data_IF_290351351812
#
_entry.id   IF_290351351812
#
_cell.length_a   1.000
_cell.length_b   1.000
_cell.length_c   1.000
_cell.angle_alpha   90.00
_cell.angle_beta   90.00
_cell.angle_gamma   90.00
#
_symmetry.space_group_name_H-M   'P 1'
#
loop_
_entity.id
_entity.type
_entity.pdbx_description
1 polymer ?
#
# COMPACT_ATOMS: atom_id res chain seq x y z
N UNK A 1 5.21 -6.93 -11.22
CA UNK A 1 6.00 -8.45 -10.93
C UNK A 1 5.91 -8.64 -9.35
N UNK A 2 5.03 -8.89 -8.79
CA UNK A 2 5.07 -8.55 -7.65
C UNK A 2 3.98 -10.21 -7.43
N UNK A 3 4.25 -10.88 -7.72
CA UNK A 3 3.71 -12.55 -6.82
C UNK A 3 5.02 -13.75 -7.09
N UNK A 4 5.24 -14.04 -6.00
CA UNK A 4 5.82 -15.68 -5.42
C UNK A 4 5.91 -15.54 -4.35
N UNK A 5 6.22 -14.78 -3.58
CA UNK A 5 6.32 -14.56 -2.15
C UNK A 5 5.69 -14.73 -0.95
N UNK A 6 4.43 -14.25 -1.18
CA UNK A 6 3.04 -13.82 -0.72
C UNK A 6 2.46 -15.56 -0.53
N UNK A 7 2.51 -16.52 -1.21
CA UNK A 7 1.74 -17.35 -1.92
C UNK A 7 2.80 -19.28 -0.73
N UNK A 8 3.86 -18.46 -0.35
CA UNK A 8 4.38 -19.52 0.31
C UNK A 8 4.59 -19.29 1.67
N UNK A 9 4.18 -19.11 3.08
CA UNK A 9 4.99 -18.91 4.19
C UNK A 9 6.17 -20.35 4.08
N UNK A 10 6.93 -19.60 4.18
CA UNK A 10 8.40 -20.62 4.22
C UNK A 10 8.62 -20.48 5.67
N UNK A 11 7.92 -21.21 6.47
CA UNK A 11 8.16 -21.74 7.53
C UNK A 11 8.04 -23.25 7.70
N UNK A 12 9.50 -23.68 7.45
CA UNK A 12 9.40 -25.32 7.03
C UNK A 12 10.03 -26.17 8.62
N UNK A 13 9.52 -25.36 9.86
CA UNK A 13 9.36 -26.01 10.69
C UNK A 13 8.54 -25.20 11.73
N UNK A 14 7.54 -24.96 12.40
CA UNK A 14 6.91 -24.69 13.81
C UNK A 14 8.10 -24.95 14.79
N UNK A 15 8.93 -25.04 14.92
CA UNK A 15 9.74 -25.48 15.97
C UNK A 15 9.07 -24.63 17.47
N UNK A 16 9.07 -25.75 18.23
CA UNK A 16 8.42 -25.11 20.04
C UNK A 16 8.74 -23.73 20.20
N UNK A 17 7.47 -23.07 20.35
CA UNK A 17 7.81 -21.67 21.16
C UNK A 17 8.99 -21.86 21.99
N UNK A 18 10.11 -20.52 22.07
CA UNK A 18 11.11 -20.76 23.48
C UNK A 18 10.15 -20.84 24.42
N UNK A 19 9.20 -20.14 24.84
CA UNK A 19 8.42 -20.26 26.07
C UNK A 19 7.70 -21.51 26.50
N UNK A 20 7.46 -22.51 25.51
CA UNK A 20 7.21 -24.27 25.59
C UNK A 20 8.55 -24.76 25.73
N UNK A 21 9.75 -24.53 25.49
CA UNK A 21 11.04 -24.96 26.21
C UNK A 21 11.18 -24.69 27.55
N UNK A 22 10.68 -23.55 28.06
CA UNK A 22 11.17 -22.92 29.06
C UNK A 22 9.79 -23.71 30.08
N UNK A 23 9.01 -24.08 29.85
CA UNK A 23 7.38 -24.97 30.20
C UNK A 23 8.09 -26.43 31.02
N UNK A 24 8.72 -26.91 29.79
CA UNK A 24 9.12 -28.08 29.49
C UNK A 24 10.55 -28.42 30.33
N UNK A 25 11.58 -27.67 30.11
CA UNK A 25 12.04 -27.40 31.49
C UNK A 25 12.13 -27.47 32.80
N UNK A 26 10.93 -26.44 32.91
CA UNK A 26 10.91 -26.32 34.67
C UNK A 26 9.69 -27.74 35.27
N UNK A 27 9.68 -28.15 34.31
CA UNK A 27 8.67 -29.33 35.00
C UNK A 27 9.84 -30.82 35.31
N UNK A 28 10.12 -30.87 33.94
CA UNK A 28 11.41 -32.26 34.22
C UNK A 28 12.38 -31.51 35.88
N UNK A 29 12.76 -30.51 35.77
CA UNK A 29 13.71 -29.60 37.23
C UNK A 29 12.79 -30.09 38.34
N UNK A 30 11.79 -29.66 38.34
CA UNK A 30 10.65 -30.39 39.30
C UNK A 30 10.93 -31.64 39.58
N UNK A 31 10.35 -32.77 38.89
CA UNK A 31 10.44 -34.27 38.60
C UNK A 31 11.57 -34.33 39.33
N UNK A 32 12.96 -33.98 38.62
CA UNK A 32 13.82 -34.69 38.96
C UNK A 32 14.40 -34.17 40.54
N UNK A 33 14.08 -33.01 41.00
CA UNK A 33 14.28 -32.65 42.27
C UNK A 33 13.99 -33.46 43.31
N UNK A 34 12.61 -33.92 42.98
CA UNK A 34 11.40 -34.93 43.57
C UNK A 34 12.42 -36.07 43.87
N UNK A 35 12.68 -36.73 42.65
CA UNK A 35 13.14 -38.14 42.71
C UNK A 35 14.55 -38.64 43.82
N UNK A 36 15.71 -37.16 43.53
CA UNK A 36 16.87 -37.27 43.97
C UNK A 36 16.39 -37.01 45.12
N UNK A 37 15.90 -36.00 45.73
CA UNK A 37 15.40 -36.06 47.33
C UNK A 37 15.06 -36.96 48.31
N UNK A 38 14.71 -38.16 47.17
CA UNK A 38 13.82 -39.33 48.10
C UNK A 38 14.83 -40.19 47.75
N UNK A 39 15.86 -40.22 47.14
CA UNK A 39 17.07 -41.30 47.60
C UNK A 39 18.37 -41.27 48.47
N UNK A 40 18.30 -39.80 49.23
CA UNK A 40 19.71 -39.58 49.97
C UNK A 40 18.66 -40.35 51.42
N UNK A 41 18.03 -40.74 51.67
CA UNK A 41 17.67 -41.32 53.27
C UNK A 41 17.52 -42.94 53.65
N UNK A 42 18.98 -43.22 54.06
CA UNK A 42 19.16 -44.79 53.58
C UNK A 42 18.59 -45.67 54.80
N UNK A 43 17.14 -45.09 55.12
CA UNK A 43 16.46 -45.86 55.75
C UNK A 43 14.84 -46.06 55.34
N UNK A 44 14.33 -45.92 54.41
CA UNK A 44 13.12 -45.78 53.95
C UNK A 44 12.51 -46.96 54.42
N UNK A 45 11.55 -46.50 55.57
CA UNK A 45 10.09 -47.29 56.18
C UNK A 45 9.22 -47.25 55.30
N UNK A 46 9.39 -48.29 54.76
CA UNK A 46 8.08 -48.07 54.07
C UNK A 46 6.35 -47.57 53.95
N UNK A 47 6.04 -47.26 55.33
CA UNK A 47 5.38 -45.89 55.40
C UNK A 47 5.52 -44.63 55.28
N UNK A 48 6.86 -44.45 55.09
CA UNK A 48 6.98 -42.88 54.72
C UNK A 48 7.50 -42.89 53.21
N UNK A 49 7.42 -43.55 52.47
CA UNK A 49 7.10 -44.02 51.03
C UNK A 49 5.70 -43.92 50.68
N UNK A 50 4.55 -44.65 51.74
CA UNK A 50 3.67 -44.22 51.32
C UNK A 50 3.29 -43.07 52.30
N UNK A 51 3.52 -42.21 52.93
CA UNK A 51 3.47 -40.79 53.30
C UNK A 51 3.68 -39.70 51.74
N UNK A 52 5.10 -40.21 51.58
CA UNK A 52 5.64 -39.13 50.32
C UNK A 52 4.51 -39.40 48.91
N UNK A 53 3.85 -40.86 48.88
CA UNK A 53 3.08 -41.18 47.57
C UNK A 53 1.80 -40.31 48.03
N UNK A 54 1.60 -40.31 49.65
CA UNK A 54 0.26 -39.94 49.62
C UNK A 54 0.01 -38.00 49.45
N UNK A 55 0.88 -37.72 49.69
CA UNK A 55 1.52 -36.03 50.00
C UNK A 55 1.69 -35.95 48.06
N UNK A 56 2.59 -36.37 47.44
CA UNK A 56 2.65 -36.51 46.09
C UNK A 56 0.71 -36.92 45.11
N UNK A 57 0.10 -38.01 45.53
CA UNK A 57 -1.39 -37.76 45.13
C UNK A 57 -1.88 -37.12 45.50
N UNK A 58 -1.62 -36.59 46.99
CA UNK A 58 -2.80 -35.71 47.54
C UNK A 58 -2.27 -34.26 46.58
N UNK A 59 -1.30 -33.71 46.48
CA UNK A 59 -0.45 -32.58 45.67
C UNK A 59 -1.00 -32.76 44.21
N UNK A 60 -1.23 -33.58 43.75
CA UNK A 60 -1.79 -33.76 42.26
C UNK A 60 -3.04 -33.77 42.43
N UNK A 61 -3.91 -34.29 43.34
CA UNK A 61 -5.54 -34.28 43.40
C UNK A 61 -5.65 -33.07 44.05
N UNK A 62 -4.84 -31.67 44.69
CA UNK A 62 -4.91 -30.49 44.99
C UNK A 62 -4.78 -29.74 43.84
N UNK A 63 -4.09 -30.02 42.90
CA UNK A 63 -3.67 -29.17 41.73
C UNK A 63 -4.69 -29.73 40.77
N UNK A 64 -5.42 -30.44 40.74
CA UNK A 64 -6.51 -30.73 39.90
C UNK A 64 -8.05 -30.45 41.13
N UNK A 65 -8.03 -30.65 41.92
CA UNK A 65 -8.90 -29.92 42.47
C UNK A 65 -9.07 -28.29 43.09
N UNK A 66 -8.00 -27.69 43.09
CA UNK A 66 -8.14 -26.15 42.84
C UNK A 66 -8.24 -25.44 41.60
N UNK A 67 -7.70 -26.12 40.39
CA UNK A 67 -8.16 -25.83 38.93
C UNK A 67 -9.35 -26.20 38.05
N UNK A 68 -10.41 -27.03 39.46
CA UNK A 68 -11.62 -27.21 38.99
C UNK A 68 -12.52 -26.26 38.78
N UNK A 69 -12.14 -25.03 39.55
CA UNK A 69 -13.46 -23.56 38.85
C UNK A 69 -13.36 -23.18 37.56
N UNK A 70 -11.69 -23.58 37.09
CA UNK A 70 -11.23 -23.28 35.65
C UNK A 70 -11.05 -24.27 35.00
N UNK A 71 -11.18 -25.83 35.57
CA UNK A 71 -10.68 -26.86 34.14
C UNK A 71 -11.83 -28.20 34.10
N UNK A 72 -12.75 -27.82 34.93
CA UNK A 72 -14.07 -28.96 34.67
C UNK A 72 -14.44 -28.72 33.23
N UNK A 73 -13.70 -28.19 31.81
CA UNK A 73 -14.04 -28.57 30.81
C UNK A 73 -12.57 -29.45 30.24
N UNK A 74 -12.92 -30.84 30.22
CA UNK A 74 -12.36 -31.84 29.98
C UNK A 74 -11.51 -31.69 29.12
N UNK A 75 -10.08 -32.16 28.69
CA UNK A 75 -8.58 -32.29 28.20
C UNK A 75 -9.50 -32.38 26.32
N UNK A 76 -11.14 -32.62 26.08
CA UNK A 76 -11.65 -32.26 24.63
C UNK A 76 -11.44 -31.11 24.21
N UNK A 77 -12.34 -29.60 25.33
CA UNK A 77 -12.18 -29.05 25.11
C UNK A 77 -10.93 -27.73 24.98
N UNK A 78 -9.82 -28.45 25.53
CA UNK A 78 -8.94 -27.85 25.88
C UNK A 78 -8.34 -28.11 24.30
N UNK A 79 -8.72 -29.35 23.32
CA UNK A 79 -8.34 -28.92 21.92
C UNK A 79 -8.99 -28.10 21.31
N UNK A 80 -10.31 -28.16 21.69
CA UNK A 80 -11.55 -27.26 20.58
C UNK A 80 -10.84 -25.10 21.18
N UNK A 81 -10.46 -25.33 22.21
CA UNK A 81 -9.92 -23.97 22.69
C UNK A 81 -9.28 -23.87 21.99
N UNK A 82 -7.91 -24.54 22.06
CA UNK A 82 -6.43 -24.11 21.24
C UNK A 82 -7.12 -24.06 19.72
N UNK A 83 -7.53 -25.19 18.88
CA UNK A 83 -8.29 -25.08 17.91
C UNK A 83 -8.99 -23.62 17.47
N UNK A 84 -9.82 -23.24 18.52
CA UNK A 84 -10.76 -21.93 17.97
C UNK A 84 -9.69 -21.33 18.13
N UNK A 85 -8.41 -20.76 19.25
CA UNK A 85 -7.77 -19.99 19.11
C UNK A 85 -6.96 -19.93 17.69
N UNK A 86 -6.80 -20.90 17.33
CA UNK A 86 -5.55 -20.99 15.89
C UNK A 86 -6.59 -20.46 15.38
N UNK A 87 -7.99 -20.96 14.68
CA UNK A 87 -8.55 -20.24 14.13
C UNK A 87 -8.81 -19.01 13.59
N UNK A 88 -9.19 -18.40 15.01
CA UNK A 88 -8.93 -16.60 15.65
C UNK A 88 -7.53 -16.05 15.32
N UNK A 89 -6.51 -17.05 15.02
CA UNK A 89 -5.32 -16.37 14.84
C UNK A 89 -5.37 -16.36 13.02
N UNK A 90 -5.77 -17.50 12.64
CA UNK A 90 -5.64 -17.46 11.02
C UNK A 90 -6.88 -16.72 10.73
N UNK A 91 -7.91 -16.43 11.13
CA UNK A 91 -8.63 -14.96 10.62
C UNK A 91 -7.95 -13.81 10.80
N UNK A 92 -7.83 -13.52 11.86
CA UNK A 92 -6.62 -12.33 12.24
C UNK A 92 -5.87 -12.16 10.80
N UNK A 93 -4.77 -13.28 10.65
CA UNK A 93 -3.81 -13.16 9.92
C UNK A 93 -4.37 -13.16 8.41
N UNK A 94 -5.55 -13.76 8.00
CA UNK A 94 -6.33 -13.86 7.21
C UNK A 94 -6.85 -11.99 6.92
N UNK A 95 -7.41 -11.57 7.86
CA UNK A 95 -7.38 -9.96 7.78
C UNK A 95 -6.78 -9.32 7.90
N UNK A 96 -5.32 -9.62 8.20
CA UNK A 96 -4.05 -8.40 8.23
C UNK A 96 -3.59 -8.78 6.71
N UNK A 97 -3.37 -10.07 6.07
CA UNK A 97 -2.83 -10.01 4.39
C UNK A 97 -3.81 -9.55 3.55
N UNK A 98 -5.49 -9.65 4.02
CA UNK A 98 -6.62 -9.28 3.20
C UNK A 98 -6.54 -7.33 3.34
N UNK A 99 -6.49 -6.76 4.33
CA UNK A 99 -6.27 -5.07 4.62
C UNK A 99 -4.93 -5.16 3.80
N UNK A 100 -3.70 -5.55 3.87
CA UNK A 100 -2.89 -5.51 3.36
C UNK A 100 -2.35 -5.51 1.75
N UNK A 101 -3.43 -6.41 1.51
CA UNK A 101 -3.27 -6.59 -0.03
C UNK A 101 -4.53 -5.25 -0.67
N UNK A 102 -5.29 -4.93 0.29
CA UNK A 102 -6.30 -3.70 -0.04
C UNK A 102 -5.68 -2.30 0.03
N UNK A 103 -4.57 -2.29 0.86
CA UNK A 103 -4.08 -1.13 0.91
C UNK A 103 -2.93 -1.26 0.08
N UNK A 104 -2.09 -2.28 -0.28
CA UNK A 104 -0.81 -2.23 -1.67
C UNK A 104 -2.09 -1.98 -3.11
N UNK A 105 -3.61 -2.28 -3.51
CA UNK A 105 -4.30 -2.41 -4.10
C UNK A 105 -4.68 -0.90 -4.24
N UNK A 106 -4.86 0.12 -3.12
CA UNK A 106 -4.87 1.21 -2.81
C UNK A 106 -3.67 2.00 -3.44
N UNK A 107 -2.97 1.58 -3.18
CA UNK A 107 -1.67 2.30 -3.31
C UNK A 107 -0.91 2.41 -4.68
N UNK A 108 -1.68 1.30 -5.42
CA UNK A 108 -1.59 0.95 -6.66
C UNK A 108 -2.37 1.40 -7.48
N UNK A 109 -4.00 1.68 -6.99
CA UNK A 109 -4.37 2.26 -7.78
C UNK A 109 -4.92 3.74 -7.89
N UNK A 110 -4.50 4.72 -6.95
CA UNK A 110 -3.83 6.03 -6.49
C UNK A 110 -2.94 6.28 -7.99
N UNK A 111 -1.71 5.02 -8.07
CA UNK A 111 -0.47 5.52 -8.70
C UNK A 111 -1.00 5.27 -9.92
N UNK A 112 -2.01 4.34 -10.52
CA UNK A 112 -2.16 4.26 -11.76
C UNK A 112 -3.01 5.87 -11.94
N UNK A 113 -4.18 6.15 -11.17
CA UNK A 113 -5.24 7.16 -11.47
C UNK A 113 -4.46 8.67 -11.89
N UNK A 114 -3.21 8.87 -10.68
CA UNK A 114 -2.61 10.10 -11.00
C UNK A 114 -1.64 9.91 -12.18
N UNK A 115 -1.57 8.81 -12.75
CA UNK A 115 -0.27 8.61 -13.96
C UNK A 115 -1.58 9.29 -15.28
N UNK A 116 -2.63 8.67 -14.82
CA UNK A 116 -3.82 8.84 -16.40
C UNK A 116 -4.74 10.42 -15.93
N UNK A 117 -4.29 10.95 -15.03
CA UNK A 117 -5.04 12.42 -14.83
C UNK A 117 -2.96 13.11 -15.28
N UNK A 118 -1.87 13.11 -15.21
CA UNK A 118 -1.06 13.56 -15.66
C UNK A 118 -1.00 13.35 -16.81
N UNK A 119 -1.18 12.11 -17.81
CA UNK A 119 -1.22 11.69 -19.24
C UNK A 119 -2.38 12.49 -19.85
N UNK A 120 -3.26 12.92 -19.16
CA UNK A 120 -4.89 13.73 -19.62
C UNK A 120 -4.47 15.14 -19.85
N UNK A 121 -4.20 15.86 -18.51
CA UNK A 121 -3.56 16.89 -18.62
C UNK A 121 -2.40 17.33 -19.53
N UNK A 122 -1.39 16.81 -19.54
CA UNK A 122 -0.32 16.59 -21.02
C UNK A 122 -1.23 16.59 -22.43
N UNK A 123 -1.80 15.94 -22.63
CA UNK A 123 -2.80 15.86 -23.45
C UNK A 123 -3.68 17.28 -24.34
N UNK A 124 -4.34 18.02 -22.86
CA UNK A 124 -5.03 18.99 -23.41
C UNK A 124 -3.95 19.80 -23.21
N UNK A 125 -2.83 20.00 -22.56
CA UNK A 125 -2.04 21.33 -22.78
C UNK A 125 -1.12 21.29 -24.65
N UNK A 126 -0.89 20.60 -24.79
CA UNK A 126 -0.26 19.87 -26.46
C UNK A 126 -1.33 20.46 -26.86
N UNK A 127 -2.47 20.15 -26.91
CA UNK A 127 -3.30 20.42 -28.21
C UNK A 127 -3.68 22.10 -28.04
N UNK A 128 -3.82 22.75 -27.36
CA UNK A 128 -3.73 24.18 -26.96
C UNK A 128 -2.16 24.79 -27.03
N UNK A 129 -1.16 24.35 -27.47
CA UNK A 129 0.30 24.90 -27.69
C UNK A 129 0.14 24.84 -28.98
N UNK A 130 -0.16 23.84 -29.74
CA UNK A 130 -0.22 23.27 -31.60
C UNK A 130 -1.24 24.30 -31.88
N UNK A 131 -2.31 24.54 -31.58
CA UNK A 131 -3.53 25.48 -32.01
C UNK A 131 -3.08 26.73 -31.78
N UNK A 132 -2.05 27.33 -30.68
CA UNK A 132 -1.55 28.16 -31.02
C UNK A 132 -0.68 28.51 -31.83
N UNK A 133 0.12 27.54 -32.18
CA UNK A 133 1.54 27.80 -32.66
C UNK A 133 0.82 27.86 -34.38
N UNK A 134 0.25 27.20 -34.63
CA UNK A 134 -0.19 27.44 -35.88
C UNK A 134 -1.23 28.92 -36.42
N UNK A 135 -2.33 29.15 -35.15
CA UNK A 135 -2.92 30.46 -35.35
C UNK A 135 -2.09 31.58 -35.32
N UNK A 136 -0.48 31.44 -34.67
CA UNK A 136 0.69 32.25 -34.72
C UNK A 136 1.39 32.39 -36.01
N UNK A 137 1.37 31.45 -36.76
CA UNK A 137 2.19 31.29 -38.12
C UNK A 137 1.24 31.89 -39.08
N UNK A 138 -0.33 31.21 -39.34
CA UNK A 138 -1.31 31.70 -40.33
C UNK A 138 -2.13 32.66 -39.80
N UNK A 139 -1.72 32.88 -38.82
CA UNK A 139 -2.60 34.39 -38.74
C UNK A 139 -4.10 34.30 -38.08
N UNK A 140 -4.98 34.05 -39.37
CA UNK A 140 -6.33 33.94 -39.47
C UNK A 140 -6.66 32.59 -39.73
N UNK A 141 -7.42 31.86 -39.17
CA UNK A 141 -7.95 30.35 -39.47
C UNK A 141 -9.43 29.77 -39.03
N UNK A 142 -10.29 29.46 -40.06
CA UNK A 142 -11.56 29.10 -39.26
C UNK A 142 -11.45 27.53 -38.84
N UNK A 143 -12.17 27.03 -37.65
CA UNK A 143 -12.04 25.63 -36.77
C UNK A 143 -11.39 24.83 -37.79
N UNK A 144 -12.50 24.55 -39.25
CA UNK A 144 -11.97 23.35 -40.07
C UNK A 144 -10.72 23.62 -40.50
N UNK A 145 -10.27 24.74 -41.05
CA UNK A 145 -9.03 24.60 -41.40
C UNK A 145 -7.73 24.86 -40.37
N UNK A 146 -8.07 25.55 -38.94
CA UNK A 146 -6.97 25.16 -37.95
C UNK A 146 -7.10 23.78 -37.37
N UNK A 147 -8.25 22.99 -37.35
CA UNK A 147 -7.99 21.04 -37.54
C UNK A 147 -7.53 20.77 -38.35
N UNK A 148 -7.10 20.77 -39.46
CA UNK A 148 -6.62 20.01 -40.82
C UNK A 148 -5.54 20.34 -40.54
N UNK A 149 -4.97 21.62 -40.52
CA UNK A 149 -3.32 22.39 -40.17
C UNK A 149 -3.13 21.22 -38.80
N UNK A 150 -3.58 21.38 -37.75
CA UNK A 150 -3.06 20.66 -36.73
C UNK A 150 -2.81 19.17 -36.58
N UNK A 151 -3.68 18.62 -37.38
CA UNK A 151 -3.43 17.03 -38.00
C UNK A 151 -2.57 16.86 -38.86
N UNK A 152 -2.53 17.84 -39.50
CA UNK A 152 -1.04 17.77 -40.89
C UNK A 152 0.35 18.04 -40.07
N UNK A 153 0.39 18.87 -39.28
CA UNK A 153 1.57 19.08 -38.28
C UNK A 153 1.87 18.17 -37.30
N UNK A 154 0.71 17.12 -36.95
CA UNK A 154 1.12 16.18 -36.52
C UNK A 154 1.88 15.45 -36.60
N UNK A 155 0.94 14.66 -37.87
CA UNK A 155 1.25 13.99 -39.00
C UNK A 155 2.64 13.78 -39.67
N UNK A 156 2.92 15.28 -40.24
CA UNK A 156 4.27 15.53 -41.01
C UNK A 156 5.53 15.50 -39.89
N UNK A 157 5.30 15.98 -38.79
CA UNK A 157 6.30 16.06 -38.02
C UNK A 157 6.77 14.52 -36.67
N UNK A 158 5.33 14.16 -36.43
CA UNK A 158 5.68 13.17 -35.39
C UNK A 158 5.20 11.46 -35.87
N UNK A 159 4.53 11.60 -37.35
CA UNK A 159 4.50 10.48 -38.48
C UNK A 159 2.88 9.66 -37.85
N UNK A 160 1.90 10.38 -36.84
CA UNK A 160 1.15 9.82 -36.24
C UNK A 160 -0.30 10.69 -36.64
N UNK A 161 -1.34 9.66 -36.83
CA UNK A 161 -2.22 10.00 -37.33
C UNK A 161 -3.48 10.29 -36.14
N UNK A 162 -4.06 11.42 -35.80
CA UNK A 162 -5.04 11.66 -34.70
C UNK A 162 -5.94 12.98 -35.23
N UNK A 163 -7.50 12.40 -34.31
CA UNK A 163 -8.37 13.55 -35.13
C UNK A 163 -8.29 14.75 -33.55
N UNK A 164 -7.60 15.46 -34.12
CA UNK A 164 -7.35 16.55 -32.97
C UNK A 164 -8.73 17.83 -32.30
N UNK A 165 -8.40 17.56 -31.15
CA UNK A 165 -9.62 18.48 -30.60
C UNK A 165 -9.49 20.03 -30.74
N UNK A 166 -10.15 20.66 -31.87
CA UNK A 166 -9.62 21.91 -31.78
C UNK A 166 -10.22 22.79 -30.95
N UNK A 167 -12.01 21.99 -31.18
CA UNK A 167 -12.95 23.27 -30.47
C UNK A 167 -12.73 23.56 -29.29
N UNK A 168 -12.63 22.30 -28.19
CA UNK A 168 -11.84 22.42 -26.78
C UNK A 168 -10.50 23.34 -26.89
N UNK A 169 -9.91 22.76 -28.10
CA UNK A 169 -8.15 24.06 -27.92
C UNK A 169 -8.23 25.44 -28.09
N UNK A 170 -9.34 25.75 -29.28
CA UNK A 170 -9.46 26.90 -29.04
C UNK A 170 -10.81 27.70 -27.82
N UNK A 171 -11.50 27.07 -27.38
CA UNK A 171 -12.33 27.55 -26.19
C UNK A 171 -11.66 28.06 -25.15
N UNK A 172 -10.72 26.95 -24.95
CA UNK A 172 -9.61 27.38 -23.39
C UNK A 172 -8.68 28.38 -24.27
N UNK A 173 -8.08 28.61 -25.23
CA UNK A 173 -7.16 29.69 -25.34
C UNK A 173 -8.27 30.50 -24.91
N UNK A 174 -9.49 31.20 -25.73
CA UNK A 174 -10.28 32.31 -25.40
C UNK A 174 -10.34 32.56 -24.42
N UNK A 175 -10.81 31.41 -23.37
CA UNK A 175 -11.07 31.43 -22.28
C UNK A 175 -10.30 32.14 -21.30
N UNK A 176 -8.73 32.04 -21.84
CA UNK A 176 -7.32 33.00 -21.20
C UNK A 176 -7.43 34.51 -21.99
N UNK A 177 -8.08 34.23 -22.91
CA UNK A 177 -7.90 35.66 -23.67
C UNK A 177 -6.62 36.07 -24.34
N UNK A 178 -6.03 35.02 -24.89
CA UNK A 178 -4.92 34.29 -25.54
C UNK A 178 -5.75 34.41 -27.12
N UNK A 179 -7.04 33.59 -27.41
CA UNK A 179 -7.12 33.61 -28.57
C UNK A 179 -8.69 34.82 -28.99
N UNK A 180 -9.02 34.88 -29.89
CA UNK A 180 -10.31 35.98 -30.00
C UNK A 180 -10.98 35.79 -31.87
N UNK A 181 -11.99 35.86 -31.53
CA UNK A 181 -12.82 35.77 -32.57
C UNK A 181 -13.47 37.07 -33.69
N UNK A 182 -12.90 36.64 -34.63
CA UNK A 182 -13.05 38.13 -35.72
C UNK A 182 -14.63 38.02 -36.23
N UNK A 183 -15.29 39.17 -36.50
CA UNK A 183 -16.82 39.83 -36.92
C UNK A 183 -17.02 38.64 -38.28
N UNK A 184 -16.45 37.95 -38.37
CA UNK A 184 -16.77 37.03 -39.63
C UNK A 184 -16.45 35.45 -39.35
N UNK A 185 -16.32 35.19 -38.00
CA UNK A 185 -16.36 33.95 -37.18
C UNK A 185 -14.77 33.21 -36.89
N UNK A 186 -14.05 33.80 -37.59
CA UNK A 186 -12.58 32.89 -37.64
C UNK A 186 -11.78 33.70 -36.65
N UNK A 187 -10.57 32.88 -35.84
CA UNK A 187 -9.87 32.60 -34.72
C UNK A 187 -8.80 33.14 -34.99
N UNK A 188 -8.01 34.19 -34.34
CA UNK A 188 -6.54 34.85 -34.34
C UNK A 188 -6.14 34.67 -32.90
N UNK A 189 -4.73 34.60 -32.69
CA UNK A 189 -4.24 34.96 -31.55
C UNK A 189 -3.85 36.21 -31.40
N UNK A 190 -3.41 36.38 -30.12
CA UNK A 190 -2.82 37.55 -29.67
C UNK A 190 -0.91 37.41 -29.27
N UNK A 191 -0.45 38.20 -29.97
CA UNK A 191 1.22 37.99 -30.46
C UNK A 191 1.87 37.51 -28.84
N UNK A 192 2.86 36.23 -28.76
CA UNK A 192 3.81 36.15 -27.96
C UNK A 192 3.91 36.28 -26.59
N UNK A 193 4.47 37.45 -27.01
CA UNK A 193 4.76 38.50 -25.35
C UNK A 193 3.41 38.30 -24.88
N UNK A 194 2.19 38.96 -25.12
CA UNK A 194 1.35 39.23 -24.45
C UNK A 194 0.43 37.87 -24.22
N UNK A 195 0.95 36.65 -25.39
CA UNK A 195 0.16 35.57 -24.47
C UNK A 195 0.96 35.05 -23.40
N UNK A 196 2.36 35.36 -23.30
CA UNK A 196 3.01 35.00 -22.22
C UNK A 196 2.68 35.92 -21.09
N UNK A 197 2.65 37.11 -20.87
CA UNK A 197 2.07 38.15 -19.95
C UNK A 197 0.46 37.48 -19.43
N UNK A 198 -0.21 36.89 -20.29
CA UNK A 198 -1.79 36.60 -19.52
C UNK A 198 -1.58 34.92 -19.22
N UNK A 199 -0.66 34.55 -19.22
CA UNK A 199 -0.44 32.73 -18.66
C UNK A 199 0.24 33.43 -17.34
N UNK A 200 1.06 34.09 -16.98
CA UNK A 200 2.05 34.49 -15.88
C UNK A 200 3.31 33.73 -16.11
N UNK A 201 3.95 33.85 -15.01
CA UNK A 201 4.90 33.26 -13.91
C UNK A 201 4.74 31.64 -13.81
N UNK A 202 5.22 30.79 -13.97
CA UNK A 202 4.77 29.05 -13.46
C UNK A 202 5.85 29.11 -12.42
N UNK A 203 5.13 28.26 -11.46
CA UNK A 203 5.93 27.95 -10.15
C UNK A 203 6.81 27.18 -10.28
N UNK A 204 7.32 26.60 -11.55
CA UNK A 204 8.58 25.84 -11.84
C UNK A 204 9.33 27.12 -12.35
N UNK A 205 9.11 28.05 -12.91
CA UNK A 205 9.85 29.15 -13.30
C UNK A 205 10.34 30.23 -11.81
N UNK A 206 9.19 29.74 -10.68
CA UNK A 206 9.71 31.20 -9.73
C UNK A 206 10.88 29.80 -8.71
N UNK A 207 10.52 28.86 -8.89
CA UNK A 207 11.28 27.53 -8.24
C UNK A 207 12.92 27.61 -8.85
N UNK A 208 12.69 28.10 -10.11
CA UNK A 208 14.43 27.79 -10.73
C UNK A 208 14.85 29.35 -10.75
N UNK A 209 14.27 30.32 -10.62
CA UNK A 209 14.75 31.73 -10.38
C UNK A 209 15.06 31.64 -8.36
N UNK A 210 14.16 30.94 -7.88
CA UNK A 210 15.30 30.78 -6.82
C UNK A 210 16.25 30.13 -6.42
N UNK A 211 16.55 29.05 -6.77
CA UNK A 211 17.45 28.30 -6.94
C UNK A 211 18.84 28.95 -7.50
N UNK A 212 18.31 29.41 -8.76
CA UNK A 212 20.08 30.26 -9.32
C UNK A 212 19.51 31.68 -8.67
N UNK A 213 19.32 32.07 -8.34
CA UNK A 213 19.26 33.32 -6.80
C UNK A 213 20.21 32.76 -5.92
N UNK A 214 20.02 31.79 -5.12
CA UNK A 214 20.85 31.31 -3.86
C UNK A 214 22.23 30.63 -4.72
N UNK A 215 22.41 30.67 -5.72
CA UNK A 215 23.72 29.84 -6.69
C UNK A 215 24.72 31.37 -6.55
N UNK A 216 24.07 32.80 -6.65
CA UNK A 216 25.06 33.56 -6.75
C UNK A 216 25.12 34.51 -5.24
N UNK A 217 24.84 33.81 -3.87
CA UNK A 217 24.68 34.69 -2.56
C UNK A 217 25.69 34.15 -2.11
#
# INVERSE_FOLDING_TARGET
MADMEIVLPEKKNPGLTPMDWVKFLISAVVGLVAVVGSVEMPKADLWVIFAILSTVIGYCARFTSQHAHNTCISNDLMLIVDFLRFQQNMATYQNLITQSMYDKQLDSGRGTLLHLCDDVIQQEVKEVIISFFILMENGKATLEDLDQQCEELIRDEFGERCNFDVDDAVHKLEKLGIVCRDTIGRYYSVGLKRANEIIGTTTEELVLKAKQGSAFA
#
